data_IF_634443132484
#
_entry.id   IF_634443132484
#
_cell.length_a   1.000
_cell.length_b   1.000
_cell.length_c   1.000
_cell.angle_alpha   90.00
_cell.angle_beta   90.00
_cell.angle_gamma   90.00
#
_symmetry.space_group_name_H-M   'P 1'
#
loop_
_entity.id
_entity.type
_entity.pdbx_description
1 polymer ?
#
# COMPACT_ATOMS: atom_id res chain seq x y z
N UNK A 1 -18.04 -33.26 -55.25
CA UNK A 1 -18.36 -34.02 -53.60
C UNK A 1 -17.25 -32.32 -52.78
N UNK A 2 -18.05 -31.26 -52.82
CA UNK A 2 -17.10 -30.52 -51.26
C UNK A 2 -17.75 -30.12 -50.27
N UNK A 3 -19.25 -30.15 -50.02
CA UNK A 3 -19.90 -29.57 -49.11
C UNK A 3 -19.74 -30.72 -47.80
N UNK A 4 -19.34 -31.28 -47.44
CA UNK A 4 -19.14 -32.03 -45.51
C UNK A 4 -17.95 -31.48 -45.24
N UNK A 5 -16.88 -31.18 -46.25
CA UNK A 5 -15.69 -30.47 -45.56
C UNK A 5 -15.99 -29.16 -44.78
N UNK A 6 -16.67 -28.32 -45.73
CA UNK A 6 -17.58 -26.98 -45.15
C UNK A 6 -18.74 -26.96 -43.79
N UNK A 7 -19.14 -28.30 -43.05
CA UNK A 7 -19.63 -27.99 -42.32
C UNK A 7 -18.76 -28.56 -41.19
N UNK A 8 -18.00 -29.26 -40.84
CA UNK A 8 -17.45 -30.23 -40.49
C UNK A 8 -15.76 -28.55 -40.04
N UNK A 9 -15.53 -28.17 -40.70
CA UNK A 9 -14.72 -27.20 -40.45
C UNK A 9 -15.56 -25.87 -39.94
N UNK A 10 -16.76 -25.24 -39.95
CA UNK A 10 -17.49 -24.70 -39.53
C UNK A 10 -17.64 -25.10 -37.70
N UNK A 11 -17.95 -26.14 -37.12
CA UNK A 11 -18.11 -26.60 -36.14
C UNK A 11 -16.96 -26.93 -35.65
N UNK A 12 -15.55 -27.09 -35.81
CA UNK A 12 -14.27 -26.92 -35.30
C UNK A 12 -14.35 -25.33 -35.41
N UNK A 13 -14.61 -24.59 -36.14
CA UNK A 13 -14.18 -23.25 -35.71
C UNK A 13 -15.14 -22.57 -34.62
N UNK A 14 -16.34 -22.84 -34.93
CA UNK A 14 -17.13 -22.41 -33.53
C UNK A 14 -16.40 -22.97 -32.42
N UNK A 15 -16.15 -24.53 -32.66
CA UNK A 15 -15.77 -24.81 -31.25
C UNK A 15 -14.89 -24.41 -30.37
N UNK A 16 -13.65 -24.03 -31.25
CA UNK A 16 -12.41 -22.91 -31.02
C UNK A 16 -12.58 -21.91 -30.48
N UNK A 17 -13.77 -20.93 -31.40
CA UNK A 17 -14.66 -19.61 -30.70
C UNK A 17 -14.52 -19.85 -29.17
N UNK A 18 -15.53 -20.95 -29.14
CA UNK A 18 -15.80 -20.73 -27.74
C UNK A 18 -14.66 -21.15 -27.04
N UNK A 19 -14.16 -21.82 -27.24
CA UNK A 19 -12.82 -21.98 -26.15
C UNK A 19 -11.76 -20.78 -25.68
N UNK A 20 -11.71 -19.86 -27.20
CA UNK A 20 -11.05 -19.23 -26.69
C UNK A 20 -11.93 -18.03 -25.91
N UNK A 21 -13.17 -18.02 -26.06
CA UNK A 21 -13.82 -16.86 -24.95
C UNK A 21 -14.04 -17.15 -23.93
N UNK A 22 -13.93 -18.93 -23.62
CA UNK A 22 -13.87 -19.03 -22.31
C UNK A 22 -12.67 -18.85 -21.22
N UNK A 23 -11.66 -19.24 -22.21
CA UNK A 23 -10.67 -18.70 -21.76
C UNK A 23 -10.01 -17.55 -21.54
N UNK A 24 -10.61 -16.33 -22.57
CA UNK A 24 -10.50 -14.83 -22.15
C UNK A 24 -11.52 -14.41 -21.12
N UNK A 25 -12.41 -14.49 -20.92
CA UNK A 25 -13.28 -14.60 -19.75
C UNK A 25 -12.73 -14.88 -18.58
N UNK A 26 -12.58 -16.32 -18.59
CA UNK A 26 -11.70 -17.07 -17.01
C UNK A 26 -11.06 -16.19 -16.78
N UNK A 27 -9.81 -16.11 -17.55
CA UNK A 27 -8.56 -15.24 -17.43
C UNK A 27 -9.12 -13.90 -16.76
N UNK A 28 -9.76 -12.85 -17.73
CA UNK A 28 -10.43 -12.25 -16.93
C UNK A 28 -11.00 -11.67 -15.32
N UNK A 29 -12.11 -13.07 -15.38
CA UNK A 29 -12.55 -13.29 -14.14
C UNK A 29 -11.53 -13.10 -12.73
N UNK A 30 -10.63 -14.40 -13.51
CA UNK A 30 -9.23 -15.28 -12.78
C UNK A 30 -8.33 -13.39 -11.93
N UNK A 31 -8.04 -12.56 -13.03
CA UNK A 31 -7.28 -11.32 -13.10
C UNK A 31 -8.18 -10.46 -11.51
N UNK A 32 -9.69 -10.20 -11.86
CA UNK A 32 -9.81 -9.40 -11.32
C UNK A 32 -10.00 -9.67 -9.44
N UNK A 33 -10.28 -11.01 -9.88
CA UNK A 33 -10.61 -11.57 -8.62
C UNK A 33 -9.33 -11.79 -7.60
N UNK A 34 -7.83 -11.65 -8.10
CA UNK A 34 -6.82 -11.59 -7.66
C UNK A 34 -5.87 -9.95 -7.43
N UNK A 35 -6.58 -8.99 -7.88
CA UNK A 35 -5.71 -7.73 -7.82
C UNK A 35 -6.81 -7.17 -6.44
N UNK A 36 -8.11 -7.19 -6.08
CA UNK A 36 -8.23 -6.62 -5.03
C UNK A 36 -7.83 -7.28 -3.67
N UNK A 37 -7.66 -8.39 -3.16
CA UNK A 37 -7.55 -8.94 -1.82
C UNK A 37 -5.93 -8.38 -1.83
N UNK A 38 -5.41 -8.46 -2.81
CA UNK A 38 -3.70 -7.84 -2.40
C UNK A 38 -3.68 -6.19 -1.83
N UNK A 39 -4.07 -5.53 -2.39
CA UNK A 39 -4.22 -4.14 -1.97
C UNK A 39 -4.86 -4.23 -0.79
N UNK A 40 -5.98 -4.63 -0.57
CA UNK A 40 -6.90 -4.45 1.33
C UNK A 40 -5.65 -5.20 2.10
N UNK A 41 -4.83 -6.00 2.12
CA UNK A 41 -3.81 -7.18 2.91
C UNK A 41 -2.72 -5.96 2.91
N UNK A 42 -2.71 -5.47 2.23
CA UNK A 42 -1.22 -4.13 2.48
C UNK A 42 -1.69 -2.74 3.10
N UNK A 43 -3.34 -2.64 2.91
CA UNK A 43 -3.68 -1.47 4.07
C UNK A 43 -3.89 -1.92 5.25
N UNK A 44 -4.37 -3.02 5.22
CA UNK A 44 -4.79 -3.86 6.66
C UNK A 44 -3.41 -3.56 7.48
N UNK A 45 -2.70 -4.31 6.96
CA UNK A 45 -0.98 -4.40 8.04
C UNK A 45 -0.40 -3.28 8.09
N UNK A 46 -0.24 -1.71 6.91
CA UNK A 46 -0.30 -0.78 7.50
C UNK A 46 -0.99 -0.19 8.66
N UNK A 47 -2.05 -0.13 8.30
CA UNK A 47 -3.04 0.13 9.77
C UNK A 47 -2.72 -0.36 10.97
N UNK A 48 -2.77 -2.18 10.97
CA UNK A 48 -1.81 -2.30 12.01
C UNK A 48 -0.57 -1.85 12.48
N UNK A 49 0.30 -1.54 11.78
CA UNK A 49 1.46 -1.35 11.94
C UNK A 49 1.40 0.38 12.50
N UNK A 50 0.51 1.34 12.21
CA UNK A 50 -0.20 2.73 12.92
C UNK A 50 0.00 2.56 13.70
N UNK A 51 -1.31 1.93 14.26
CA UNK A 51 -1.88 1.64 15.35
C UNK A 51 -1.26 0.91 16.62
N UNK A 52 0.18 0.03 16.27
CA UNK A 52 0.99 -0.40 17.01
C UNK A 52 2.04 0.67 17.43
N UNK A 53 2.37 1.56 16.20
CA UNK A 53 3.37 2.51 16.17
C UNK A 53 2.54 3.90 17.35
N UNK A 54 1.80 4.10 17.70
CA UNK A 54 0.95 5.21 18.25
C UNK A 54 0.89 4.80 19.74
N UNK A 55 0.69 3.24 19.72
CA UNK A 55 0.40 2.17 21.19
C UNK A 55 2.25 2.54 21.89
N UNK A 56 2.77 2.56 20.73
CA UNK A 56 4.18 2.52 21.17
C UNK A 56 4.92 3.65 21.32
N UNK A 57 4.73 4.79 20.76
CA UNK A 57 5.59 6.07 20.51
C UNK A 57 4.41 6.49 22.03
N UNK A 58 5.34 6.74 22.94
CA UNK A 58 5.30 8.29 24.22
C UNK A 58 5.96 9.08 23.92
N UNK A 59 4.49 10.25 23.96
CA UNK A 59 5.27 11.48 24.47
C UNK A 59 5.91 12.10 25.58
N UNK A 60 7.18 12.37 25.68
CA UNK A 60 8.03 12.53 26.62
C UNK A 60 7.84 14.58 26.89
N UNK A 61 7.79 14.89 28.22
CA UNK A 61 7.53 16.39 28.59
C UNK A 61 8.74 17.57 28.31
N UNK A 62 9.71 16.80 27.15
CA UNK A 62 10.14 18.00 26.33
C UNK A 62 9.90 17.45 25.25
N UNK A 63 8.47 16.95 24.75
CA UNK A 63 7.84 17.58 23.70
C UNK A 63 8.63 16.19 22.10
N UNK A 64 9.63 15.17 22.65
CA UNK A 64 9.76 14.03 22.04
C UNK A 64 9.31 13.16 22.03
N UNK A 65 9.04 12.52 20.66
CA UNK A 65 8.42 11.21 20.49
C UNK A 65 9.70 10.49 20.67
N UNK A 66 9.52 9.38 21.96
CA UNK A 66 10.44 7.76 22.29
C UNK A 66 9.77 6.95 22.04
N UNK A 67 10.31 6.17 21.52
CA UNK A 67 9.49 4.60 21.25
C UNK A 67 9.79 4.16 21.95
N UNK A 68 8.92 3.30 23.02
CA UNK A 68 8.93 2.96 24.23
C UNK A 68 9.57 1.54 24.13
N UNK A 69 9.20 1.16 22.63
CA UNK A 69 9.23 -0.77 22.38
C UNK A 69 9.68 -0.49 20.82
N UNK A 70 10.10 -1.27 20.69
CA UNK A 70 10.66 -1.82 18.83
C UNK A 70 9.35 -2.14 18.08
N UNK A 71 9.02 -2.02 17.20
CA UNK A 71 7.99 -2.26 16.46
C UNK A 71 7.96 -3.35 16.15
N UNK A 72 9.31 -4.35 16.22
CA UNK A 72 9.23 -5.91 15.78
C UNK A 72 9.02 -5.93 14.33
N UNK A 73 9.59 -4.24 13.93
CA UNK A 73 10.00 -4.94 11.74
C UNK A 73 11.11 -4.15 11.50
N UNK A 74 12.12 -5.20 11.16
CA UNK A 74 13.22 -4.67 10.94
C UNK A 74 13.69 -3.90 9.88
N UNK A 75 12.20 -3.59 9.17
CA UNK A 75 12.71 -3.06 7.76
C UNK A 75 12.82 -1.47 8.23
N UNK A 76 12.47 -0.83 9.08
CA UNK A 76 12.16 0.54 9.71
C UNK A 76 13.70 0.53 10.54
N UNK A 77 14.82 -0.39 10.53
CA UNK A 77 16.23 0.11 11.31
C UNK A 77 17.34 -0.13 9.54
N UNK A 78 16.75 -0.43 8.27
CA UNK A 78 17.46 -0.88 7.25
C UNK A 78 17.29 0.35 6.55
N UNK A 79 18.31 1.55 6.23
CA UNK A 79 18.32 2.42 5.33
C UNK A 79 17.41 2.41 4.11
N UNK A 80 16.68 3.24 3.13
CA UNK A 80 16.00 2.58 2.59
C UNK A 80 15.19 1.90 2.20
N UNK A 81 14.37 0.79 2.98
CA UNK A 81 13.84 -0.34 2.78
C UNK A 81 12.69 -0.41 1.99
N UNK A 82 12.08 1.18 1.83
CA UNK A 82 10.92 1.27 1.61
C UNK A 82 9.63 1.08 2.56
N UNK A 83 10.33 0.85 3.96
CA UNK A 83 9.70 0.93 5.16
C UNK A 83 9.59 1.94 6.09
N UNK A 84 8.73 3.38 5.75
CA UNK A 84 8.86 4.57 6.75
C UNK A 84 7.94 4.44 7.66
N UNK A 85 8.48 5.30 9.08
CA UNK A 85 7.54 6.13 9.67
C UNK A 85 7.50 7.38 10.10
N UNK A 86 6.97 8.26 10.46
CA UNK A 86 6.86 9.58 11.14
C UNK A 86 6.03 9.82 11.74
N UNK A 87 6.56 10.54 13.01
CA UNK A 87 5.48 11.32 13.59
C UNK A 87 5.74 12.70 13.98
N UNK A 88 4.95 13.86 13.78
CA UNK A 88 4.93 15.02 13.44
C UNK A 88 4.00 15.49 14.58
N UNK A 89 3.98 17.13 14.94
CA UNK A 89 3.28 18.03 15.69
C UNK A 89 2.88 18.64 14.14
N UNK A 90 1.39 19.28 14.20
CA UNK A 90 1.00 19.87 13.07
C UNK A 90 1.04 21.43 13.64
N UNK A 91 1.14 21.60 14.87
CA UNK A 91 0.94 22.69 15.55
C UNK A 91 1.90 23.74 15.09
N UNK A 92 3.43 23.34 14.70
CA UNK A 92 4.56 24.03 14.92
C UNK A 92 5.06 23.40 13.76
N UNK A 93 4.56 22.26 13.12
CA UNK A 93 5.39 21.16 11.84
C UNK A 93 6.27 20.58 12.21
N UNK A 94 7.04 20.50 13.62
CA UNK A 94 8.01 19.95 14.02
C UNK A 94 7.46 18.20 13.74
N UNK A 95 8.56 17.96 13.28
CA UNK A 95 8.76 16.10 13.21
C UNK A 95 9.28 15.54 14.49
N UNK A 96 8.38 14.78 15.63
CA UNK A 96 8.99 14.15 16.48
C UNK A 96 9.97 13.04 16.54
N UNK A 97 9.43 12.12 15.98
CA UNK A 97 10.08 11.50 15.43
C UNK A 97 10.06 10.38 14.41
N UNK A 98 11.18 9.43 13.98
CA UNK A 98 10.87 9.21 12.53
C UNK A 98 11.84 7.56 12.57
N UNK A 99 11.48 6.81 11.61
CA UNK A 99 12.02 6.18 11.75
C UNK A 99 13.98 5.95 11.15
N UNK A 100 14.58 4.56 11.61
CA UNK A 100 16.10 4.94 10.69
C UNK A 100 16.09 4.24 9.87
N UNK A 101 15.04 3.87 9.05
CA UNK A 101 15.09 3.72 7.56
C UNK A 101 15.35 5.09 6.84
N UNK A 102 14.63 6.00 6.94
CA UNK A 102 14.35 7.36 6.14
C UNK A 102 15.79 8.34 5.74
N UNK A 103 16.79 7.64 6.98
CA UNK A 103 17.97 8.55 6.86
C UNK A 103 17.85 9.93 6.94
N UNK A 104 17.73 10.64 5.90
CA UNK A 104 17.90 11.93 5.30
C UNK A 104 16.52 12.13 4.63
N UNK A 105 15.49 11.29 4.10
CA UNK A 105 14.45 11.66 4.15
C UNK A 105 13.30 12.28 5.11
N UNK A 106 12.50 12.88 4.51
CA UNK A 106 11.26 13.42 5.37
C UNK A 106 9.82 13.46 4.60
N UNK A 107 9.04 12.78 5.15
CA UNK A 107 7.47 12.82 4.42
C UNK A 107 7.40 14.08 4.96
N UNK A 108 6.53 15.04 4.39
CA UNK A 108 5.96 16.62 4.13
C UNK A 108 5.03 16.47 5.20
N UNK A 109 4.79 16.81 6.19
CA UNK A 109 3.40 17.08 6.88
C UNK A 109 2.54 17.98 6.64
N UNK A 110 1.40 17.63 6.65
CA UNK A 110 0.41 18.25 6.21
C UNK A 110 -0.68 19.67 6.88
N UNK A 111 -0.47 20.68 5.99
CA UNK A 111 -0.03 21.75 5.94
C UNK A 111 -1.47 22.35 7.06
N UNK A 112 -2.34 21.78 6.97
CA UNK A 112 -3.51 22.06 7.85
C UNK A 112 -4.23 20.14 8.39
N UNK A 113 -5.45 20.53 9.60
CA UNK A 113 -5.77 19.99 10.02
C UNK A 113 -6.52 18.65 9.60
N UNK A 114 -5.98 17.51 9.13
CA UNK A 114 -6.80 15.94 8.44
C UNK A 114 -8.37 16.38 8.84
N UNK A 115 -9.38 16.42 8.13
CA UNK A 115 -10.76 16.46 8.30
C UNK A 115 -11.35 14.85 8.53
N UNK A 116 -10.84 13.82 8.28
CA UNK A 116 -10.74 12.23 8.55
C UNK A 116 -10.01 11.88 9.21
N UNK A 117 -10.21 10.54 9.40
CA UNK A 117 -9.98 9.94 10.78
C UNK A 117 -8.53 9.70 10.30
N UNK A 118 -8.92 9.23 9.15
CA UNK A 118 -7.34 8.67 8.43
C UNK A 118 -7.40 8.85 6.90
N UNK A 119 -6.26 9.01 6.47
CA UNK A 119 -5.75 9.39 4.96
C UNK A 119 -5.00 8.56 4.80
N UNK A 120 -5.34 8.32 3.16
CA UNK A 120 -4.10 7.40 2.19
C UNK A 120 -3.67 8.14 1.02
N UNK A 121 -2.51 8.42 0.75
CA UNK A 121 -2.38 8.49 -0.34
C UNK A 121 -0.87 8.35 -0.97
N UNK A 122 -0.57 8.43 -2.28
CA UNK A 122 0.80 8.22 -2.95
C UNK A 122 1.63 9.19 -3.34
N UNK A 123 3.46 9.15 -2.74
CA UNK A 123 3.92 9.97 -2.56
C UNK A 123 5.35 9.16 -3.44
N UNK A 124 6.21 10.22 -4.21
CA UNK A 124 7.86 10.21 -3.88
C UNK A 124 8.51 9.57 -3.11
N UNK A 125 9.14 8.64 -2.85
CA UNK A 125 10.03 8.43 -2.03
C UNK A 125 11.38 8.21 -2.14
N UNK A 126 12.60 8.27 -1.60
CA UNK A 126 13.59 8.27 -1.91
C UNK A 126 14.17 7.07 -2.68
N UNK A 127 15.36 7.35 -3.52
CA UNK A 127 15.86 6.71 -4.70
C UNK A 127 15.08 6.73 -5.80
N UNK A 128 13.46 7.11 -5.93
CA UNK A 128 12.52 6.80 -7.20
C UNK A 128 11.49 5.78 -6.57
N UNK A 129 11.66 5.37 -5.28
CA UNK A 129 10.76 4.27 -5.03
C UNK A 129 9.02 5.46 -4.94
N UNK A 130 7.94 4.44 -5.56
CA UNK A 130 6.47 5.15 -5.26
C UNK A 130 6.11 3.83 -3.69
N UNK A 131 5.93 5.30 -2.67
CA UNK A 131 5.47 5.19 -1.86
C UNK A 131 3.77 5.31 -1.01
N UNK A 132 3.05 4.34 -0.77
CA UNK A 132 1.51 4.53 -0.31
C UNK A 132 1.78 4.59 1.24
N UNK A 133 1.61 6.05 1.81
CA UNK A 133 1.56 6.51 2.77
C UNK A 133 0.10 6.52 3.76
N UNK A 134 -0.17 6.10 4.76
CA UNK A 134 -1.42 6.23 5.44
C UNK A 134 -0.82 7.14 6.74
N UNK A 135 -1.63 7.95 6.60
CA UNK A 135 -1.58 9.22 8.52
C UNK A 135 -2.85 9.37 9.07
N UNK A 136 -2.46 9.06 10.25
CA UNK A 136 -3.27 9.37 11.51
C UNK A 136 -3.86 10.75 12.04
N UNK A 137 -4.08 11.81 12.14
CA UNK A 137 -4.19 12.08 13.30
C UNK A 137 -4.96 11.73 14.92
N UNK A 138 -4.09 11.73 15.73
CA UNK A 138 -3.87 12.02 17.36
C UNK A 138 -4.46 13.46 17.92
N UNK A 139 -5.11 13.28 18.57
CA UNK A 139 -5.83 14.96 19.47
C UNK A 139 -5.75 14.15 20.86
#
# INVERSE_FOLDING_TARGET
MPRAHSIAVRLIAAAALWVVIMLVVGGLLLSNLFRDPLAQSYEQRLGFLLESLIAAVDLQPDGRARQRQELGEPRFLRQYSGWYWQVGRLSDRVVLGRSRSMWDFEIPLPSSRISVPRRSYDMDGPLGQKLHVIEKQIT
#
